data_IF_236420149922
#
_entry.id   IF_236420149922
#
_cell.length_a   1.000
_cell.length_b   1.000
_cell.length_c   1.000
_cell.angle_alpha   90.00
_cell.angle_beta   90.00
_cell.angle_gamma   90.00
#
_symmetry.space_group_name_H-M   'P 1'
#
loop_
_entity.id
_entity.type
_entity.pdbx_description
1 polymer ?
#
# COMPACT_ATOMS: atom_id res chain seq x y z
N UNK A 1 5.36 -13.34 -11.30
CA UNK A 1 6.30 -12.69 -10.25
C UNK A 1 5.60 -11.07 -9.59
N UNK A 2 6.59 -10.81 -8.93
CA UNK A 2 5.92 -9.09 -7.80
C UNK A 2 7.34 -8.75 -7.48
N UNK A 3 7.34 -7.40 -8.05
CA UNK A 3 8.67 -6.48 -7.85
C UNK A 3 8.04 -5.90 -6.51
N UNK A 4 9.34 -6.15 -5.52
CA UNK A 4 8.46 -5.50 -4.26
C UNK A 4 9.19 -4.19 -4.04
N UNK A 5 10.90 -4.10 -4.41
CA UNK A 5 10.95 -3.16 -4.42
C UNK A 5 12.60 -2.54 -5.18
N UNK A 6 13.10 -1.57 -5.21
CA UNK A 6 14.52 -1.31 -5.96
C UNK A 6 15.81 -1.11 -4.89
N UNK A 7 16.30 -1.90 -4.93
CA UNK A 7 17.81 -1.49 -4.42
C UNK A 7 18.29 0.13 -4.43
N UNK A 8 17.99 0.82 -5.32
CA UNK A 8 17.84 2.37 -5.46
C UNK A 8 17.46 3.14 -4.82
N UNK A 9 15.74 2.53 -4.16
CA UNK A 9 14.73 2.86 -3.30
C UNK A 9 15.70 3.51 -1.93
N UNK A 10 16.78 4.25 -1.85
CA UNK A 10 17.44 4.48 -0.58
C UNK A 10 17.49 5.86 -0.45
N UNK A 11 17.26 6.88 0.20
CA UNK A 11 17.37 7.94 0.78
C UNK A 11 17.15 9.11 -0.18
N UNK A 12 18.53 9.79 -0.44
CA UNK A 12 18.92 10.76 -1.86
C UNK A 12 18.76 9.71 -3.28
N UNK A 13 18.97 8.97 -3.23
CA UNK A 13 18.97 8.28 -4.55
C UNK A 13 18.29 8.29 -5.07
N UNK A 14 17.25 7.73 -4.00
CA UNK A 14 15.36 7.34 -4.69
C UNK A 14 15.62 9.06 -5.20
N UNK A 15 15.43 9.75 -4.08
CA UNK A 15 14.35 11.15 -4.40
C UNK A 15 15.32 11.75 -5.46
N UNK A 16 16.58 11.77 -5.83
CA UNK A 16 16.80 12.11 -7.19
C UNK A 16 15.85 11.74 -8.27
N UNK A 17 15.66 10.62 -8.40
CA UNK A 17 14.17 9.62 -9.34
C UNK A 17 12.77 9.93 -9.46
N UNK A 18 13.08 11.10 -8.47
CA UNK A 18 11.27 11.58 -8.34
C UNK A 18 11.17 12.73 -9.23
N UNK A 19 10.31 12.51 -10.39
CA UNK A 19 10.34 13.45 -11.58
C UNK A 19 9.51 14.77 -10.99
N UNK A 20 8.26 14.60 -9.52
CA UNK A 20 8.06 16.13 -9.60
C UNK A 20 7.89 15.78 -7.98
N UNK A 21 8.11 16.99 -7.26
CA UNK A 21 8.08 17.53 -5.73
C UNK A 21 8.68 16.34 -4.78
N UNK A 22 10.14 16.08 -4.89
CA UNK A 22 10.68 15.04 -4.48
C UNK A 22 10.69 15.19 -2.56
N UNK A 23 11.17 16.70 -2.94
CA UNK A 23 10.69 16.64 -0.85
C UNK A 23 9.07 16.33 -0.42
N UNK A 24 8.27 16.57 -1.09
CA UNK A 24 7.32 15.52 -0.31
C UNK A 24 7.41 14.24 0.21
N UNK A 25 8.36 13.16 -0.04
CA UNK A 25 8.80 11.48 -0.23
C UNK A 25 9.68 12.06 0.94
N UNK A 26 10.51 12.82 1.02
CA UNK A 26 11.58 12.35 2.01
C UNK A 26 11.17 11.66 3.38
N UNK A 27 10.11 12.94 4.03
CA UNK A 27 10.11 11.70 5.32
C UNK A 27 9.45 10.17 5.61
N UNK A 28 9.06 10.17 4.54
CA UNK A 28 8.43 8.48 4.19
C UNK A 28 9.66 7.86 3.83
N UNK A 29 10.16 8.20 3.01
CA UNK A 29 11.96 7.59 2.69
C UNK A 29 12.94 7.16 3.69
N UNK A 30 12.70 7.88 4.47
CA UNK A 30 13.15 8.60 5.61
C UNK A 30 13.10 7.32 7.06
N UNK A 31 11.72 6.83 6.46
CA UNK A 31 11.14 6.31 7.85
C UNK A 31 11.13 4.92 7.57
N UNK A 32 10.55 4.64 6.24
CA UNK A 32 10.57 3.13 5.40
C UNK A 32 11.62 3.19 3.95
N UNK A 33 12.31 2.36 4.14
CA UNK A 33 13.33 2.66 2.65
C UNK A 33 13.83 1.05 2.16
N UNK A 34 14.44 1.06 1.27
CA UNK A 34 14.21 -0.73 0.74
C UNK A 34 14.79 -1.48 1.32
N UNK A 35 15.63 -0.81 2.80
CA UNK A 35 16.38 -1.72 3.76
C UNK A 35 15.21 -2.44 4.79
N UNK A 36 14.45 -1.72 5.40
CA UNK A 36 13.43 -1.69 5.75
C UNK A 36 12.26 -2.54 5.36
N UNK A 37 12.01 -2.68 3.75
CA UNK A 37 10.84 -3.24 3.14
C UNK A 37 11.34 -4.87 2.85
N UNK A 38 12.88 -4.82 2.25
CA UNK A 38 13.73 -6.14 2.84
C UNK A 38 13.58 -6.50 4.08
N UNK A 39 14.21 -5.98 4.98
CA UNK A 39 13.84 -6.79 6.55
C UNK A 39 12.24 -7.17 6.85
N UNK A 40 11.44 -6.27 6.23
CA UNK A 40 9.56 -6.62 6.31
C UNK A 40 9.86 -8.38 5.91
N UNK A 41 10.05 -8.48 4.81
CA UNK A 41 9.37 -9.29 3.83
C UNK A 41 10.28 -10.71 4.38
N UNK A 42 11.41 -10.48 4.68
CA UNK A 42 12.44 -11.51 5.14
C UNK A 42 12.31 -11.99 6.70
N UNK A 43 11.73 -11.32 7.76
CA UNK A 43 11.50 -11.37 9.09
C UNK A 43 9.68 -11.75 8.84
N UNK A 44 9.27 -11.87 7.80
CA UNK A 44 7.92 -12.67 7.78
C UNK A 44 7.98 -14.22 6.57
N UNK A 45 9.39 -14.19 6.34
CA UNK A 45 9.75 -15.70 6.11
C UNK A 45 9.85 -15.79 4.11
N UNK A 46 9.93 -14.28 3.92
CA UNK A 46 9.74 -14.45 2.39
C UNK A 46 11.16 -13.61 1.90
N UNK A 47 11.82 -14.98 1.83
CA UNK A 47 13.74 -14.62 1.09
C UNK A 47 13.24 -13.53 -0.36
N UNK A 48 14.27 -12.75 -0.29
CA UNK A 48 14.36 -11.81 -0.90
C UNK A 48 15.82 -12.10 -2.28
N UNK A 49 15.62 -11.45 -3.57
CA UNK A 49 16.88 -11.57 -3.93
C UNK A 49 16.58 -10.28 -5.19
N UNK A 50 18.31 -9.69 -5.20
CA UNK A 50 18.14 -8.91 -6.21
C UNK A 50 18.49 -9.06 -7.85
N UNK A 51 17.94 -8.40 -8.71
CA UNK A 51 17.85 -8.80 -9.75
C UNK A 51 18.12 -7.45 -10.67
N UNK A 52 18.73 -7.76 -11.88
CA UNK A 52 19.40 -6.71 -13.21
C UNK A 52 18.09 -5.01 -12.93
N UNK A 53 18.99 -4.18 -12.74
CA UNK A 53 18.49 -2.65 -12.83
C UNK A 53 18.04 -2.96 -10.88
N UNK A 54 18.49 -3.11 -10.01
CA UNK A 54 17.76 -3.68 -8.81
C UNK A 54 16.55 -3.81 -8.20
N UNK A 55 15.93 -4.87 -9.44
CA UNK A 55 14.54 -5.24 -9.09
C UNK A 55 14.52 -5.92 -8.07
N UNK A 56 13.90 -6.03 -6.88
CA UNK A 56 13.61 -6.97 -5.47
C UNK A 56 12.67 -7.71 -6.32
N UNK A 57 12.81 -9.45 -6.24
CA UNK A 57 11.81 -10.35 -6.32
C UNK A 57 11.91 -11.74 -4.86
N UNK A 58 11.07 -11.95 -4.81
CA UNK A 58 10.75 -13.70 -4.28
C UNK A 58 11.68 -14.27 -4.71
N UNK A 59 12.81 -14.72 -3.90
CA UNK A 59 13.65 -16.12 -4.02
C UNK A 59 13.01 -17.10 -4.96
N UNK A 60 12.03 -17.70 -4.62
CA UNK A 60 10.94 -18.36 -5.30
C UNK A 60 10.34 -18.21 -6.35
N UNK A 61 10.53 -16.87 -7.11
CA UNK A 61 9.62 -16.05 -8.20
C UNK A 61 8.24 -16.29 -8.30
N UNK A 62 7.58 -16.59 -7.03
CA UNK A 62 6.27 -16.81 -6.93
C UNK A 62 5.57 -15.76 -5.93
N UNK A 63 4.82 -14.93 -6.97
CA UNK A 63 3.97 -13.83 -5.81
C UNK A 63 3.11 -14.04 -4.65
N UNK A 64 2.60 -15.41 -4.81
CA UNK A 64 2.24 -15.76 -3.53
C UNK A 64 2.73 -15.67 -2.18
N UNK A 65 4.26 -15.85 -2.72
CA UNK A 65 5.04 -15.97 -1.10
C UNK A 65 4.84 -14.26 -0.46
N UNK A 66 5.32 -13.22 -1.24
CA UNK A 66 4.75 -12.50 -0.75
C UNK A 66 3.44 -11.91 -0.52
N UNK A 67 2.49 -12.48 -0.73
CA UNK A 67 1.22 -12.18 -0.46
C UNK A 67 1.30 -13.51 1.33
N UNK A 68 1.78 -14.18 0.99
CA UNK A 68 1.69 -14.94 2.50
C UNK A 68 2.40 -14.15 3.39
N UNK A 69 3.49 -13.94 3.33
CA UNK A 69 4.16 -12.96 4.49
C UNK A 69 3.59 -11.37 4.74
N UNK A 70 2.90 -10.82 3.71
CA UNK A 70 2.01 -9.92 4.15
C UNK A 70 1.19 -10.50 5.06
N UNK A 71 0.29 -11.73 4.96
CA UNK A 71 -1.16 -12.31 5.40
C UNK A 71 -0.60 -12.46 7.07
N UNK A 72 1.05 -13.33 7.15
CA UNK A 72 1.46 -13.73 8.15
C UNK A 72 1.70 -12.65 9.18
N UNK A 73 1.81 -11.16 8.65
CA UNK A 73 2.10 -10.30 9.22
C UNK A 73 0.70 -9.42 9.72
N UNK A 74 -0.13 -9.48 9.48
CA UNK A 74 -1.60 -9.11 9.50
C UNK A 74 -1.95 -9.93 10.66
N UNK A 75 -1.98 -10.93 10.10
CA UNK A 75 -2.83 -11.83 11.51
C UNK A 75 -1.89 -11.86 12.69
N UNK A 76 -0.30 -11.68 12.97
CA UNK A 76 0.15 -11.52 14.20
C UNK A 76 0.08 -10.04 14.68
N UNK A 77 -0.16 -9.42 13.96
CA UNK A 77 -0.94 -8.13 14.67
C UNK A 77 -2.65 -8.00 15.06
N UNK A 78 -2.97 -9.10 15.02
CA UNK A 78 -4.39 -8.93 15.11
C UNK A 78 -5.44 -8.16 14.50
N UNK A 79 -5.05 -8.12 13.10
CA UNK A 79 -5.83 -7.43 11.89
C UNK A 79 -6.93 -8.36 11.61
N UNK A 80 -8.19 -7.61 11.67
CA UNK A 80 -9.38 -8.54 11.07
C UNK A 80 -9.54 -8.17 9.65
N UNK A 81 -9.20 -9.29 8.62
CA UNK A 81 -9.15 -8.65 7.39
C UNK A 81 -10.75 -9.30 6.77
N UNK A 82 -11.42 -8.52 6.16
CA UNK A 82 -12.58 -8.65 5.42
C UNK A 82 -12.85 -9.11 3.69
N UNK A 83 -12.96 -9.85 2.97
CA UNK A 83 -12.65 -10.13 1.66
C UNK A 83 -13.85 -9.70 1.23
N UNK A 84 -14.07 -10.00 -0.09
CA UNK A 84 -15.38 -9.42 -0.71
C UNK A 84 -16.46 -8.21 -0.04
N UNK A 85 -15.31 -7.14 0.44
CA UNK A 85 -15.72 -6.19 1.13
C UNK A 85 -15.51 -4.98 0.36
N UNK A 86 -17.06 -4.37 -0.15
CA UNK A 86 -16.57 -3.15 -1.12
C UNK A 86 -16.94 -1.81 -0.10
N UNK A 87 -16.47 -0.97 -0.02
CA UNK A 87 -16.29 0.13 0.31
C UNK A 87 -17.32 1.12 -0.23
N UNK A 88 -18.43 1.71 -0.13
CA UNK A 88 -19.33 2.38 -0.63
C UNK A 88 -19.68 3.90 -0.32
N UNK A 89 -19.24 4.35 1.30
CA UNK A 89 -18.99 5.66 1.44
C UNK A 89 -18.44 5.56 2.73
N UNK A 90 -17.46 6.78 2.85
CA UNK A 90 -16.67 7.30 4.52
C UNK A 90 -17.70 8.46 4.63
N UNK A 91 -17.97 8.50 5.79
CA UNK A 91 -18.81 9.71 6.14
C UNK A 91 -17.69 10.14 7.46
N UNK A 92 -17.85 11.39 7.96
CA UNK A 92 -16.98 11.99 9.26
C UNK A 92 -18.01 12.92 9.95
N UNK A 93 -18.15 11.85 11.52
CA UNK A 93 -19.44 12.48 11.93
C UNK A 93 -18.69 12.92 13.51
N UNK A 94 -18.71 14.13 13.92
CA UNK A 94 -17.42 14.24 15.00
C UNK A 94 -16.40 14.07 14.92
N UNK A 95 -15.90 12.93 15.66
CA UNK A 95 -14.62 12.57 15.95
C UNK A 95 -14.58 11.30 15.42
N UNK A 96 -15.26 10.50 14.85
CA UNK A 96 -15.34 9.22 14.23
C UNK A 96 -15.40 8.95 12.75
N UNK A 97 -15.39 8.33 12.22
CA UNK A 97 -15.62 8.13 11.01
C UNK A 97 -16.70 6.65 10.52
N UNK A 98 -17.73 6.88 9.79
CA UNK A 98 -18.85 5.64 9.53
C UNK A 98 -18.06 5.02 7.92
N UNK A 99 -17.56 4.20 7.80
CA UNK A 99 -17.33 3.35 6.48
C UNK A 99 -18.80 2.37 6.59
N UNK A 100 -19.41 2.85 5.37
CA UNK A 100 -20.36 1.86 4.94
C UNK A 100 -19.99 1.00 3.86
N UNK A 101 -20.17 -0.18 3.64
CA UNK A 101 -19.96 -1.37 3.23
C UNK A 101 -20.81 -2.01 2.40
N UNK A 102 -20.57 -2.84 1.15
CA UNK A 102 -21.56 -3.91 1.23
C UNK A 102 -22.37 -5.02 2.16
N UNK A 103 -21.71 -4.98 3.15
CA UNK A 103 -21.51 -5.94 4.11
C UNK A 103 -22.14 -5.75 5.50
N UNK A 104 -22.40 -4.30 5.50
CA UNK A 104 -22.76 -3.14 6.58
C UNK A 104 -21.51 -2.37 7.14
N UNK A 105 -22.10 -1.52 8.11
CA UNK A 105 -20.98 -0.50 8.63
C UNK A 105 -20.05 -0.81 9.49
N UNK A 106 -19.38 0.24 9.46
CA UNK A 106 -18.09 -0.17 10.56
C UNK A 106 -18.11 1.68 11.45
N UNK A 107 -18.06 2.03 12.45
CA UNK A 107 -17.24 3.13 12.92
C UNK A 107 -15.87 3.16 13.76
N UNK A 108 -15.03 3.63 12.90
CA UNK A 108 -13.89 3.89 13.43
C UNK A 108 -13.17 5.20 14.12
N UNK A 109 -11.93 5.11 14.43
CA UNK A 109 -11.63 6.64 14.97
C UNK A 109 -11.02 6.82 13.22
N UNK A 110 -10.41 6.14 12.61
CA UNK A 110 -9.39 6.93 11.57
C UNK A 110 -9.44 6.00 10.44
N UNK A 111 -9.03 6.44 9.16
CA UNK A 111 -9.61 5.42 7.84
C UNK A 111 -7.95 5.81 6.99
N UNK A 112 -7.38 4.84 6.72
CA UNK A 112 -6.52 4.62 5.76
C UNK A 112 -6.89 4.21 4.98
N UNK A 113 -7.06 5.19 3.45
CA UNK A 113 -7.19 4.76 1.93
C UNK A 113 -6.33 4.46 1.15
N UNK A 114 -5.91 3.18 1.25
CA UNK A 114 -4.58 2.69 0.43
C UNK A 114 -5.20 1.43 -0.37
N UNK A 115 -6.50 1.99 -1.56
CA UNK A 115 -7.21 1.07 -2.70
C UNK A 115 -6.65 1.10 -3.76
N UNK A 116 -5.29 1.50 -3.98
CA UNK A 116 -4.14 1.79 -5.31
C UNK A 116 -4.65 2.66 -6.19
N UNK A 117 -4.38 2.79 -7.43
CA UNK A 117 -4.44 3.23 -8.69
C UNK A 117 -5.70 2.99 -9.59
N UNK A 118 -5.31 3.29 -10.63
CA UNK A 118 -6.27 2.78 -12.34
C UNK A 118 -5.66 1.96 -13.05
N UNK A 119 -4.40 1.73 -12.98
CA UNK A 119 -3.71 0.95 -13.60
C UNK A 119 -3.58 -0.69 -14.24
N UNK A 120 -4.48 -1.17 -13.19
CA UNK A 120 -4.74 -2.68 -13.11
C UNK A 120 -6.08 -2.97 -12.57
N UNK A 121 -7.43 -2.79 -13.34
CA UNK A 121 -8.45 -2.55 -12.34
C UNK A 121 -9.27 -3.79 -12.28
N UNK A 122 -8.64 -5.54 -13.63
CA UNK A 122 -9.05 -6.45 -13.11
C UNK A 122 -8.33 -7.16 -12.04
N UNK A 123 -7.52 -6.67 -11.32
CA UNK A 123 -6.48 -6.75 -9.77
C UNK A 123 -7.78 -5.72 -8.90
N UNK A 124 -8.38 -5.00 -9.64
CA UNK A 124 -8.92 -4.13 -8.01
C UNK A 124 -8.77 -2.89 -7.98
N UNK A 125 -7.69 -2.26 -8.90
CA UNK A 125 -7.07 -0.76 -8.73
C UNK A 125 -8.23 -0.03 -9.89
N UNK A 126 -9.58 0.05 -9.69
CA UNK A 126 -10.57 0.75 -10.55
C UNK A 126 -10.61 2.18 -10.13
N UNK A 127 -9.86 2.97 -9.42
CA UNK A 127 -9.57 4.22 -8.83
C UNK A 127 -11.21 4.40 -7.82
N UNK A 128 -11.75 3.83 -6.79
CA UNK A 128 -12.83 3.96 -6.08
C UNK A 128 -12.03 5.08 -5.17
N UNK A 129 -10.85 4.82 -4.69
CA UNK A 129 -10.28 5.86 -3.40
C UNK A 129 -10.27 7.24 -3.73
N UNK A 130 -9.89 7.35 -4.97
CA UNK A 130 -10.38 8.70 -5.37
C UNK A 130 -11.32 9.72 -5.30
N UNK A 131 -12.46 8.56 -5.77
CA UNK A 131 -13.89 9.13 -5.58
C UNK A 131 -14.21 9.54 -3.90
N UNK A 132 -13.43 8.20 -3.14
CA UNK A 132 -13.28 8.38 -1.49
C UNK A 132 -12.94 9.56 -1.06
N UNK A 133 -11.24 9.95 -1.55
CA UNK A 133 -10.24 11.33 -1.45
C UNK A 133 -11.47 12.85 -1.42
N UNK A 134 -11.86 12.58 -2.54
CA UNK A 134 -13.07 13.87 -3.26
C UNK A 134 -13.88 13.99 -2.19
N UNK A 135 -14.61 13.16 -1.95
CA UNK A 135 -15.31 13.84 -0.98
C UNK A 135 -15.72 14.26 0.37
N UNK A 136 -14.11 14.45 0.69
CA UNK A 136 -13.54 15.09 2.04
C UNK A 136 -12.69 16.27 1.07
N UNK A 137 -12.99 16.21 -0.36
CA UNK A 137 -12.03 17.53 -0.26
C UNK A 137 -10.94 17.42 -1.20
N UNK A 138 -10.33 16.71 -1.06
CA UNK A 138 -9.21 16.17 -2.28
C UNK A 138 -9.38 17.03 -3.00
N UNK A 139 -8.24 17.69 -3.65
CA UNK A 139 -8.05 17.96 -5.09
C UNK A 139 -7.33 16.56 -5.99
N UNK A 140 -7.85 15.76 -6.76
CA UNK A 140 -7.75 14.82 -7.62
C UNK A 140 -7.15 15.49 -8.76
N UNK A 141 -5.40 15.36 -8.71
CA UNK A 141 -4.61 14.86 -9.85
C UNK A 141 -5.60 14.47 -11.46
N UNK A 142 -5.49 14.91 -12.39
CA UNK A 142 -5.70 13.92 -13.44
C UNK A 142 -4.59 12.93 -13.92
N UNK A 143 -4.67 11.24 -14.21
CA UNK A 143 -3.75 10.41 -14.13
C UNK A 143 -4.26 9.68 -15.61
#
# INVERSE_FOLDING_TARGET
RCNVTNEKCVGQEFLNNVVSNPKFLYSAISAFDYNDAVAFFEDNGCKLKVERGGRVFPVSDKASDITKALTHAIMQKGVRVQLDTNVLSVKKNENKFEVKTNKGEFVCDKVILTTGGKSYPTTGSNGDGYALAKAFGHKIIPT
#
